data_IF_463427818586
#
_entry.id   IF_463427818586
#
_cell.length_a   1.000
_cell.length_b   1.000
_cell.length_c   1.000
_cell.angle_alpha   90.00
_cell.angle_beta   90.00
_cell.angle_gamma   90.00
#
_symmetry.space_group_name_H-M   'P 1'
#
loop_
_entity.id
_entity.type
_entity.pdbx_description
1 polymer ?
#
# COMPACT_ATOMS: atom_id res chain seq x y z
N UNK A 1 -19.49 71.98 -23.93
CA UNK A 1 -20.24 70.99 -22.74
C UNK A 1 -18.93 69.57 -23.43
N UNK A 2 -17.87 69.61 -22.50
CA UNK A 2 -16.87 68.26 -22.65
C UNK A 2 -15.70 69.27 -21.45
N UNK A 3 -15.75 68.99 -20.18
CA UNK A 3 -15.23 69.27 -19.29
C UNK A 3 -15.10 68.94 -17.53
N UNK A 4 -16.43 68.30 -16.92
CA UNK A 4 -16.82 68.18 -16.11
C UNK A 4 -16.89 66.57 -15.20
N UNK A 5 -16.20 65.92 -16.61
CA UNK A 5 -16.44 64.49 -16.38
C UNK A 5 -14.88 63.87 -15.86
N UNK A 6 -14.10 64.41 -16.08
CA UNK A 6 -12.77 64.10 -16.02
C UNK A 6 -11.46 64.27 -14.53
N UNK A 7 -12.27 64.87 -13.64
CA UNK A 7 -11.87 64.94 -12.25
C UNK A 7 -12.08 64.00 -11.47
N UNK A 8 -13.06 63.55 -11.47
CA UNK A 8 -13.97 63.00 -10.38
C UNK A 8 -13.24 61.18 -10.55
N UNK A 9 -12.28 60.97 -11.80
CA UNK A 9 -11.86 59.71 -12.33
C UNK A 9 -10.75 59.53 -11.52
N UNK A 10 -9.97 60.57 -11.57
CA UNK A 10 -8.55 60.60 -10.86
C UNK A 10 -8.67 60.35 -8.99
N UNK A 11 -9.45 61.28 -8.49
CA UNK A 11 -9.67 60.48 -6.55
C UNK A 11 -9.69 59.20 -6.54
N UNK A 12 -11.12 58.27 -7.84
CA UNK A 12 -11.49 57.09 -6.71
C UNK A 12 -9.92 55.91 -7.13
N UNK A 13 -9.17 56.32 -8.18
CA UNK A 13 -7.98 55.13 -8.58
C UNK A 13 -7.20 55.46 -7.53
N UNK A 14 -6.63 56.89 -7.06
CA UNK A 14 -5.76 56.70 -5.92
C UNK A 14 -5.77 56.11 -4.58
N UNK A 15 -7.19 55.91 -4.38
CA UNK A 15 -7.47 55.61 -3.11
C UNK A 15 -7.91 53.99 -3.25
N UNK A 16 -7.52 53.68 -4.48
CA UNK A 16 -8.06 52.09 -3.99
C UNK A 16 -6.52 51.63 -4.04
N UNK A 17 -5.52 52.43 -4.62
CA UNK A 17 -4.09 51.99 -5.17
C UNK A 17 -3.59 51.90 -3.29
N UNK A 18 -3.60 52.85 -2.85
CA UNK A 18 -3.54 53.22 -1.32
C UNK A 18 -3.82 52.41 -0.43
N UNK A 19 -4.81 51.77 -0.78
CA UNK A 19 -5.64 50.26 0.01
C UNK A 19 -5.13 48.83 0.32
N UNK A 20 -4.60 49.44 -1.37
CA UNK A 20 -4.07 47.80 -1.80
C UNK A 20 -2.69 47.61 -1.51
N UNK A 21 -1.80 48.85 -1.10
CA UNK A 21 -0.51 48.61 -0.67
C UNK A 21 -0.15 49.63 0.64
N UNK A 22 -1.01 49.81 2.06
CA UNK A 22 -1.37 50.04 2.95
C UNK A 22 -1.88 49.12 4.09
N UNK A 23 -2.30 48.14 3.20
CA UNK A 23 -3.17 46.94 4.28
C UNK A 23 -2.39 45.71 4.73
N UNK A 24 -2.05 44.90 5.46
CA UNK A 24 -1.32 43.55 5.88
C UNK A 24 -2.27 42.39 4.78
N UNK A 25 -2.44 42.37 3.66
CA UNK A 25 -2.66 41.80 2.63
C UNK A 25 -1.43 40.75 2.56
N UNK A 26 -0.23 41.44 2.46
CA UNK A 26 1.25 40.45 2.59
C UNK A 26 1.58 39.41 3.16
N UNK A 27 1.22 39.97 4.96
CA UNK A 27 1.29 38.92 5.59
C UNK A 27 -0.03 37.72 5.00
N UNK A 28 -1.27 38.44 5.31
CA UNK A 28 -2.90 37.40 5.07
C UNK A 28 -2.27 36.20 3.80
N UNK A 29 -1.49 36.94 2.70
CA UNK A 29 -1.46 36.11 1.31
C UNK A 29 0.07 35.34 1.79
N UNK A 30 0.97 35.59 2.69
CA UNK A 30 1.70 35.13 3.17
C UNK A 30 1.63 33.51 3.81
N UNK A 31 0.62 33.74 5.05
CA UNK A 31 0.05 33.12 5.93
C UNK A 31 -0.93 32.02 4.69
N UNK A 32 -1.79 32.36 4.00
CA UNK A 32 -2.48 31.66 3.22
C UNK A 32 -1.99 30.62 1.90
N UNK A 33 -0.99 31.34 1.62
CA UNK A 33 0.57 30.48 1.01
C UNK A 33 0.93 29.70 1.62
N UNK A 34 1.31 29.64 3.17
CA UNK A 34 1.82 28.72 4.14
C UNK A 34 1.11 27.72 4.31
N UNK A 35 -0.11 28.28 4.62
CA UNK A 35 -2.39 27.25 4.55
C UNK A 35 -1.44 25.99 3.55
N UNK A 36 -1.67 27.18 1.86
CA UNK A 36 -1.88 26.42 0.92
C UNK A 36 -0.70 24.99 1.36
N UNK A 37 0.60 25.53 0.93
CA UNK A 37 1.93 24.33 1.31
C UNK A 37 1.35 23.46 2.23
N UNK A 38 1.18 23.98 3.01
CA UNK A 38 0.92 22.60 4.30
C UNK A 38 -0.34 21.91 3.77
N UNK A 39 -1.16 22.54 3.67
CA UNK A 39 -2.41 21.42 2.90
C UNK A 39 -1.69 20.78 1.60
N UNK A 40 -1.49 21.22 0.85
CA UNK A 40 -0.63 20.33 -0.62
C UNK A 40 0.36 19.65 0.11
N UNK A 41 1.23 19.80 1.05
CA UNK A 41 2.40 18.74 1.83
C UNK A 41 1.52 17.52 2.27
N UNK A 42 0.47 17.83 2.84
CA UNK A 42 -1.03 16.80 3.54
C UNK A 42 -1.52 16.10 2.68
N UNK A 43 -1.63 16.31 1.07
CA UNK A 43 -1.58 15.89 -0.03
C UNK A 43 -0.30 15.12 -0.76
N UNK A 44 0.52 15.49 -0.51
CA UNK A 44 1.63 15.12 -1.19
C UNK A 44 2.31 13.96 -0.03
N UNK A 45 1.69 13.50 0.92
CA UNK A 45 2.45 11.93 1.29
C UNK A 45 1.90 11.02 0.69
N UNK A 46 2.19 10.89 -0.27
CA UNK A 46 2.19 10.17 -1.76
C UNK A 46 3.18 8.59 -1.46
N UNK A 47 3.38 8.58 -0.19
CA UNK A 47 4.82 7.58 -0.02
C UNK A 47 6.14 7.93 -0.72
N UNK A 48 7.43 6.93 -0.22
CA UNK A 48 8.58 7.40 -0.93
C UNK A 48 8.85 6.89 -2.18
N UNK A 49 7.47 5.82 -2.49
CA UNK A 49 7.68 4.55 -3.54
C UNK A 49 5.87 4.72 -3.79
N UNK A 50 5.29 4.34 -4.89
CA UNK A 50 4.48 3.69 -5.47
C UNK A 50 4.79 2.42 -5.97
N UNK A 51 3.38 1.33 -5.60
CA UNK A 51 3.56 0.28 -5.75
C UNK A 51 2.94 -0.01 -7.33
N UNK A 52 3.43 -0.71 -8.29
CA UNK A 52 2.85 -0.65 -9.77
C UNK A 52 2.17 -2.32 -9.94
N UNK A 53 2.82 -3.58 -9.09
CA UNK A 53 2.20 -4.48 -9.30
C UNK A 53 2.79 -5.10 -7.59
N UNK A 54 1.57 -5.53 -7.20
CA UNK A 54 1.44 -6.37 -5.74
C UNK A 54 0.82 -7.83 -5.60
N UNK A 55 1.74 -8.92 -5.97
CA UNK A 55 1.33 -10.09 -5.87
C UNK A 55 1.88 -10.91 -5.10
N UNK A 56 1.03 -11.88 -4.17
CA UNK A 56 1.51 -12.45 -2.95
C UNK A 56 0.67 -13.78 -3.14
N UNK A 57 1.71 -14.83 -2.42
CA UNK A 57 1.26 -16.23 -3.03
C UNK A 57 1.68 -16.70 -1.21
N UNK A 58 0.18 -17.15 -0.75
CA UNK A 58 0.59 -18.09 0.41
C UNK A 58 0.58 -19.84 -0.14
N UNK A 59 1.53 -20.50 0.07
CA UNK A 59 1.40 -21.90 -0.11
C UNK A 59 1.23 -23.19 0.68
N UNK A 60 0.05 -23.92 1.16
CA UNK A 60 -0.28 -24.66 1.77
C UNK A 60 -0.01 -25.67 1.58
N UNK A 61 1.66 -26.33 2.49
CA UNK A 61 2.78 -27.51 2.45
C UNK A 61 1.94 -28.29 2.84
N UNK A 62 1.08 -28.34 3.62
CA UNK A 62 0.87 -29.54 4.10
C UNK A 62 -0.65 -29.33 4.71
N UNK A 63 -1.54 -30.58 4.57
CA UNK A 63 -3.36 -30.84 5.35
C UNK A 63 -3.42 -30.38 6.41
N UNK A 64 -2.32 -30.06 7.56
CA UNK A 64 -2.46 -29.84 8.74
C UNK A 64 -2.30 -28.07 9.00
N UNK A 65 -1.67 -27.49 8.13
CA UNK A 65 -1.55 -26.19 7.93
C UNK A 65 -0.82 -25.66 8.80
N UNK A 66 0.24 -26.56 9.23
CA UNK A 66 1.62 -26.46 9.85
C UNK A 66 2.77 -26.24 9.41
N UNK A 67 2.77 -25.84 8.16
CA UNK A 67 3.79 -25.27 7.37
C UNK A 67 3.21 -24.57 6.05
N UNK A 68 3.71 -22.98 5.75
CA UNK A 68 3.07 -22.60 4.49
C UNK A 68 4.23 -21.95 3.56
N UNK A 69 4.34 -21.65 2.89
CA UNK A 69 5.44 -21.22 1.87
C UNK A 69 4.81 -19.37 1.87
N UNK A 70 5.47 -18.21 1.84
CA UNK A 70 5.16 -17.36 1.29
C UNK A 70 5.63 -16.33 0.04
N UNK A 71 5.32 -16.29 -0.54
CA UNK A 71 5.92 -15.10 -1.47
C UNK A 71 5.58 -13.97 -1.94
N UNK A 72 6.31 -13.07 -2.01
CA UNK A 72 5.49 -11.96 -2.84
C UNK A 72 6.46 -11.25 -3.81
N UNK A 73 6.00 -10.74 -5.08
CA UNK A 73 6.63 -10.18 -5.84
C UNK A 73 5.44 -8.88 -5.59
N UNK A 74 6.66 -7.62 -5.25
CA UNK A 74 6.53 -6.04 -5.69
C UNK A 74 6.96 -5.42 -6.59
N UNK A 75 6.72 -4.99 -7.54
CA UNK A 75 7.27 -4.35 -8.79
C UNK A 75 6.58 -2.50 -8.44
N UNK A 76 8.16 -1.92 -7.56
CA UNK A 76 7.89 -0.22 -7.00
C UNK A 76 8.32 0.68 -8.19
N UNK A 77 7.78 1.97 -8.57
CA UNK A 77 8.14 3.22 -8.84
C UNK A 77 8.45 4.31 -7.65
N UNK A 78 10.02 4.68 -7.29
CA UNK A 78 10.04 5.68 -6.37
C UNK A 78 10.20 6.80 -6.88
N UNK A 79 9.27 7.32 -5.84
CA UNK A 79 8.42 8.82 -6.01
C UNK A 79 9.65 9.96 -5.25
N UNK A 80 10.89 10.09 -5.09
CA UNK A 80 11.87 10.74 -4.47
C UNK A 80 13.36 10.62 -4.86
N UNK A 81 14.43 11.03 -4.54
CA UNK A 81 16.12 10.48 -4.65
C UNK A 81 16.50 9.91 -3.43
N UNK A 82 17.74 9.50 -3.47
CA UNK A 82 18.18 9.03 -2.55
C UNK A 82 17.97 8.04 -1.59
N UNK A 83 16.95 7.42 -2.30
CA UNK A 83 16.46 5.98 -1.72
C UNK A 83 17.58 4.74 -1.23
N UNK A 84 17.75 4.70 0.07
CA UNK A 84 18.75 3.33 0.43
C UNK A 84 18.22 2.06 1.07
N UNK A 85 16.43 2.07 1.46
CA UNK A 85 15.83 1.24 1.63
C UNK A 85 14.87 1.12 1.71
N UNK A 86 14.14 -0.02 1.83
CA UNK A 86 12.55 -0.45 1.39
C UNK A 86 12.25 -0.88 2.95
N UNK A 87 11.06 -1.07 3.16
CA UNK A 87 9.92 -1.70 4.49
C UNK A 87 9.40 -2.66 3.71
N UNK A 88 9.86 -3.45 4.34
CA UNK A 88 8.70 -4.85 4.00
C UNK A 88 8.01 -5.10 5.71
N UNK A 89 6.50 -5.82 5.28
CA UNK A 89 5.76 -5.95 6.43
C UNK A 89 4.60 -6.71 6.63
N UNK A 90 4.90 -7.78 7.30
CA UNK A 90 3.91 -9.07 7.61
C UNK A 90 3.33 -9.61 9.16
N UNK A 91 2.29 -9.92 9.00
CA UNK A 91 1.51 -10.12 10.86
C UNK A 91 0.87 -11.97 10.71
N UNK A 92 0.51 -12.62 11.42
CA UNK A 92 -0.07 -13.96 11.36
C UNK A 92 0.88 -14.38 13.03
N UNK A 93 -0.48 -15.27 13.38
CA UNK A 93 -0.01 -16.16 14.20
C UNK A 93 0.87 -17.59 13.85
N UNK A 94 1.72 -17.87 15.09
CA UNK A 94 2.62 -19.19 14.90
C UNK A 94 4.11 -18.59 14.37
N UNK A 95 5.03 -18.75 14.11
CA UNK A 95 6.41 -18.86 13.72
C UNK A 95 6.88 -18.41 12.64
N UNK A 96 6.70 -16.60 12.51
CA UNK A 96 6.94 -16.39 11.13
C UNK A 96 8.32 -15.46 10.40
N UNK A 97 8.89 -15.64 9.31
CA UNK A 97 9.61 -14.94 8.37
C UNK A 97 10.54 -16.36 8.66
N UNK A 98 10.44 -17.46 8.91
CA UNK A 98 11.50 -18.33 8.84
C UNK A 98 12.12 -18.58 7.87
N UNK A 99 13.44 -18.92 7.32
CA UNK A 99 14.27 -18.70 6.25
C UNK A 99 14.03 -17.72 4.97
N UNK A 100 13.89 -16.50 5.85
CA UNK A 100 13.48 -15.03 5.13
C UNK A 100 14.61 -14.67 4.04
N UNK A 101 14.09 -14.76 2.91
CA UNK A 101 14.87 -14.15 1.79
C UNK A 101 14.28 -13.31 0.81
N UNK A 102 14.99 -12.08 0.47
CA UNK A 102 14.26 -11.07 0.09
C UNK A 102 15.75 -10.71 -1.51
N UNK A 103 14.91 -9.84 -2.66
CA UNK A 103 16.10 -9.40 -3.40
C UNK A 103 15.25 -8.36 -4.53
N UNK A 104 15.99 -7.26 -4.29
CA UNK A 104 17.12 -6.80 -4.57
C UNK A 104 17.09 -6.37 -3.02
N UNK A 105 18.37 -6.12 -2.97
CA UNK A 105 18.99 -5.57 -1.13
C UNK A 105 19.10 -7.10 -0.21
N UNK A 106 19.23 -6.45 1.18
CA UNK A 106 19.20 -7.63 1.52
C UNK A 106 18.49 -7.18 3.58
N UNK A 107 18.16 -8.14 4.36
CA UNK A 107 17.63 -7.78 5.26
C UNK A 107 18.74 -6.92 6.12
N UNK A 108 18.33 -5.53 6.75
CA UNK A 108 19.62 -4.89 7.85
C UNK A 108 18.77 -5.26 8.88
N UNK A 109 17.79 -5.11 9.48
CA UNK A 109 16.74 -4.77 10.75
C UNK A 109 15.32 -5.20 10.33
N UNK A 110 14.88 -5.97 11.39
CA UNK A 110 13.96 -6.73 11.90
C UNK A 110 13.19 -6.17 13.14
N UNK A 111 11.75 -5.60 13.39
CA UNK A 111 11.27 -5.23 14.74
C UNK A 111 9.56 -4.85 14.67
N UNK A 112 9.19 -5.22 15.78
CA UNK A 112 8.12 -4.90 15.85
C UNK A 112 7.11 -3.98 15.93
N UNK A 113 6.16 -3.51 15.10
CA UNK A 113 5.09 -2.52 15.67
C UNK A 113 3.51 -2.93 15.41
N UNK A 114 3.29 -2.91 17.03
CA UNK A 114 1.92 -3.57 17.37
C UNK A 114 1.92 -4.59 17.27
N UNK A 115 1.00 -5.61 16.04
CA UNK A 115 0.67 -6.96 15.92
C UNK A 115 1.50 -7.21 14.46
N UNK A 116 1.99 -6.16 14.45
CA UNK A 116 3.36 -6.27 12.44
C UNK A 116 4.56 -6.38 13.12
N UNK A 117 5.20 -7.45 12.24
CA UNK A 117 6.69 -7.22 12.32
C UNK A 117 7.04 -6.44 11.03
N UNK A 118 7.80 -5.08 10.70
CA UNK A 118 8.46 -4.96 10.05
C UNK A 118 10.14 -5.20 9.91
N UNK A 119 10.12 -5.01 8.61
CA UNK A 119 11.82 -5.73 7.82
C UNK A 119 12.27 -4.65 7.13
N UNK A 120 13.50 -4.23 7.70
CA UNK A 120 14.11 -2.94 6.63
C UNK A 120 15.26 -3.48 5.94
N UNK A 121 14.86 -3.64 4.72
CA UNK A 121 15.81 -3.83 3.48
C UNK A 121 16.65 -3.04 2.93
N UNK A 122 17.80 -3.59 3.40
CA UNK A 122 19.17 -2.32 2.87
C UNK A 122 18.95 -2.66 1.02
N UNK A 123 19.02 -1.31 0.41
CA UNK A 123 18.81 -1.54 -1.37
C UNK A 123 20.49 -1.75 -1.80
N UNK A 124 21.81 -1.28 -1.11
CA UNK A 124 22.91 -1.48 -1.48
C UNK A 124 23.38 -0.96 -2.58
N UNK A 125 22.11 -0.04 -3.28
CA UNK A 125 22.23 1.16 -4.38
C UNK A 125 21.40 2.21 -3.97
N UNK A 126 21.80 3.43 -4.18
CA UNK A 126 21.20 4.94 -4.32
C UNK A 126 19.97 4.98 -5.34
N UNK A 127 18.35 4.26 -4.91
CA UNK A 127 17.70 4.79 -5.69
C UNK A 127 17.39 5.94 -6.19
N UNK A 128 16.51 6.50 -7.55
CA UNK A 128 16.62 8.07 -7.61
C UNK A 128 15.19 7.54 -8.07
N UNK A 129 14.79 9.31 -8.04
CA UNK A 129 13.27 9.26 -8.88
C UNK A 129 12.94 8.77 -10.09
N UNK A 130 11.80 8.11 -10.13
CA UNK A 130 11.69 7.25 -11.33
C UNK A 130 12.05 6.13 -11.92
N UNK A 131 13.25 5.49 -11.23
CA UNK A 131 13.68 4.08 -10.91
C UNK A 131 12.43 3.14 -10.31
N UNK A 132 12.85 2.12 -11.29
CA UNK A 132 11.52 0.80 -10.70
C UNK A 132 12.50 -0.30 -10.48
N UNK A 133 12.30 -0.91 -9.38
CA UNK A 133 13.22 -2.24 -8.88
C UNK A 133 11.70 -3.45 -9.02
N UNK A 134 11.93 -4.53 -8.68
CA UNK A 134 11.10 -5.71 -8.46
C UNK A 134 11.44 -6.44 -7.16
N UNK A 135 10.77 -6.09 -5.99
CA UNK A 135 11.07 -7.29 -5.36
C UNK A 135 10.67 -8.74 -5.23
N UNK A 136 11.33 -9.21 -4.89
CA UNK A 136 11.03 -11.18 -4.76
C UNK A 136 11.54 -11.42 -3.30
N UNK A 137 10.40 -11.78 -2.53
CA UNK A 137 10.72 -11.91 -1.05
C UNK A 137 9.96 -13.40 -0.56
N UNK A 138 10.54 -13.81 0.07
CA UNK A 138 9.62 -15.55 0.34
C UNK A 138 10.33 -16.38 1.83
N UNK A 139 9.39 -16.31 2.90
CA UNK A 139 9.23 -16.70 3.72
C UNK A 139 8.77 -18.21 4.25
N UNK A 140 9.43 -19.16 5.26
CA UNK A 140 8.33 -19.78 5.90
C UNK A 140 7.57 -20.02 6.56
N UNK A 141 5.97 -20.25 6.88
CA UNK A 141 5.43 -20.09 8.02
C UNK A 141 4.80 -21.24 8.91
N UNK A 142 5.47 -21.57 10.11
CA UNK A 142 5.10 -22.82 10.85
C UNK A 142 3.82 -22.59 11.78
N UNK A 143 2.99 -23.30 12.10
CA UNK A 143 1.79 -23.40 13.03
C UNK A 143 1.04 -22.11 12.67
N UNK A 144 0.77 -21.91 11.84
CA UNK A 144 -0.03 -20.96 11.53
C UNK A 144 -1.31 -20.79 10.65
N UNK A 145 -1.62 -21.86 10.67
CA UNK A 145 -3.01 -21.80 9.60
C UNK A 145 -3.31 -23.58 10.21
N UNK A 146 -3.48 -23.99 11.79
CA UNK A 146 -4.43 -24.72 12.17
C UNK A 146 -5.73 -24.84 12.35
N UNK A 147 -6.56 -23.88 12.38
CA UNK A 147 -7.78 -23.79 12.93
C UNK A 147 -9.02 -23.88 11.92
N UNK A 148 -9.89 -24.04 12.31
CA UNK A 148 -10.92 -24.20 11.34
C UNK A 148 -11.36 -23.32 10.14
N UNK A 149 -11.13 -21.87 10.52
CA UNK A 149 -11.32 -20.68 9.65
C UNK A 149 -9.78 -19.90 9.92
N UNK A 150 -9.45 -19.66 8.55
CA UNK A 150 -8.36 -19.09 8.71
C UNK A 150 -8.55 -17.86 7.90
N UNK A 151 -6.92 -17.39 7.74
CA UNK A 151 -7.33 -16.04 6.63
C UNK A 151 -5.50 -15.40 6.60
N UNK A 152 -5.38 -15.08 5.00
CA UNK A 152 -4.44 -14.48 4.67
C UNK A 152 -4.14 -13.42 3.68
N UNK A 153 -3.53 -12.68 3.82
CA UNK A 153 -3.75 -11.19 2.81
C UNK A 153 -2.50 -10.02 2.80
N UNK A 154 -2.65 -9.19 2.37
CA UNK A 154 -1.91 -8.11 2.13
C UNK A 154 -2.42 -7.08 2.50
N UNK A 155 -1.53 -5.70 3.09
CA UNK A 155 -2.30 -4.49 3.16
C UNK A 155 -1.61 -3.31 2.14
N UNK A 156 -2.67 -2.70 1.16
CA UNK A 156 -1.98 -1.79 0.63
C UNK A 156 -1.39 -0.28 1.21
N UNK A 157 -0.04 -0.57 2.10
CA UNK A 157 0.27 0.55 2.67
C UNK A 157 1.09 1.88 2.08
N UNK A 158 1.07 1.60 0.51
CA UNK A 158 1.68 2.66 -0.25
C UNK A 158 0.62 2.58 -1.62
N UNK A 159 0.30 3.48 -2.39
CA UNK A 159 -0.24 3.70 -3.58
C UNK A 159 0.12 3.03 -4.47
N UNK A 160 -0.95 1.58 -4.32
CA UNK A 160 -1.10 0.33 -5.26
C UNK A 160 -1.85 0.38 -6.58
N UNK A 161 -1.29 -0.30 -7.26
CA UNK A 161 -2.35 0.32 -9.00
C UNK A 161 -2.65 -1.07 -8.82
N UNK A 162 -2.14 -2.04 -8.80
CA UNK A 162 -2.84 -3.62 -8.89
C UNK A 162 -2.26 -4.73 -8.31
N UNK A 163 -3.04 -5.08 -7.61
CA UNK A 163 -3.15 -6.34 -5.86
C UNK A 163 -3.47 -7.48 -6.10
N UNK A 164 -3.05 -8.45 -6.31
CA UNK A 164 -3.45 -9.70 -6.49
C UNK A 164 -2.76 -11.03 -5.10
N UNK A 165 -4.09 -11.46 -4.54
CA UNK A 165 -3.60 -12.49 -3.63
C UNK A 165 -4.04 -13.87 -4.17
N UNK A 166 -3.32 -14.76 -3.96
CA UNK A 166 -3.32 -16.25 -4.36
C UNK A 166 -2.99 -17.07 -2.91
N UNK A 167 -3.90 -18.27 -2.80
CA UNK A 167 -3.93 -19.37 -1.86
C UNK A 167 -3.80 -20.17 -2.73
N UNK A 168 -2.81 -21.26 -2.49
CA UNK A 168 -2.64 -22.55 -2.95
C UNK A 168 -2.58 -23.29 -1.76
N UNK A 169 -3.79 -24.45 -1.97
CA UNK A 169 -4.09 -25.49 -0.91
C UNK A 169 -3.65 -26.41 -1.27
N UNK A 170 -3.24 -27.52 -0.44
CA UNK A 170 -2.86 -28.80 -0.40
C UNK A 170 -3.96 -29.70 -0.55
N UNK A 171 -4.10 -30.91 -2.05
CA UNK A 171 -5.00 -31.90 -2.68
C UNK A 171 -5.34 -32.11 -2.07
N UNK A 172 -5.32 -32.73 -0.72
CA UNK A 172 -6.27 -33.26 0.09
C UNK A 172 -7.38 -32.25 1.07
N UNK A 173 -7.08 -31.00 1.03
CA UNK A 173 -7.83 -30.21 2.14
C UNK A 173 -7.85 -28.93 1.21
N UNK A 174 -9.06 -29.03 -0.03
CA UNK A 174 -9.25 -27.45 -0.46
C UNK A 174 -10.01 -27.31 0.37
N UNK A 175 -10.25 -25.69 0.32
CA UNK A 175 -10.95 -25.01 0.80
C UNK A 175 -12.79 -25.11 0.33
N UNK A 176 -13.46 -25.20 1.68
CA UNK A 176 -15.34 -25.45 1.32
C UNK A 176 -15.71 -24.40 1.30
N UNK A 177 -15.24 -22.88 1.76
CA UNK A 177 -15.75 -21.37 1.21
C UNK A 177 -14.44 -20.37 1.57
N UNK A 178 -14.57 -20.01 0.77
CA UNK A 178 -13.92 -18.39 0.20
C UNK A 178 -14.63 -17.41 0.39
N UNK A 179 -14.23 -16.35 1.16
CA UNK A 179 -14.28 -14.65 1.45
C UNK A 179 -13.19 -13.82 1.33
N UNK A 180 -13.87 -12.45 0.80
CA UNK A 180 -12.43 -11.28 0.62
C UNK A 180 -13.39 -10.92 2.00
N UNK A 181 -12.51 -10.69 3.10
CA UNK A 181 -12.52 -9.78 3.91
C UNK A 181 -11.57 -8.59 3.70
N UNK A 182 -12.36 -7.49 3.84
CA UNK A 182 -11.44 -5.75 3.76
C UNK A 182 -11.85 -5.07 4.95
N UNK A 183 -10.88 -4.49 5.64
CA UNK A 183 -11.15 -3.69 6.71
C UNK A 183 -11.23 -2.27 6.62
N UNK A 184 -11.58 -1.51 7.60
CA UNK A 184 -12.74 -0.10 7.07
C UNK A 184 -13.38 0.09 6.40
N UNK A 185 -14.55 -0.13 5.97
CA UNK A 185 -15.64 -0.63 6.94
C UNK A 185 -14.76 -1.88 6.75
N UNK A 186 -15.32 -2.88 8.04
CA UNK A 186 -15.18 -4.27 7.80
C UNK A 186 -16.48 -4.84 7.08
N UNK A 187 -16.17 -5.66 5.66
CA UNK A 187 -16.87 -5.84 4.93
C UNK A 187 -16.12 -7.26 4.43
N UNK A 188 -17.31 -8.05 4.46
CA UNK A 188 -17.07 -9.47 4.04
C UNK A 188 -17.58 -9.54 2.73
N UNK A 189 -17.51 -10.26 1.85
CA UNK A 189 -17.82 -10.80 0.52
C UNK A 189 -17.37 -12.37 0.21
N UNK A 190 -18.84 -13.15 0.38
CA UNK A 190 -18.38 -14.60 0.22
C UNK A 190 -18.10 -14.41 -1.79
N UNK A 191 -17.13 -15.49 -1.92
CA UNK A 191 -16.24 -15.24 -3.17
C UNK A 191 -17.40 -16.56 -4.36
N UNK A 192 -17.55 -16.63 -5.69
CA UNK A 192 -17.85 -17.63 -6.07
C UNK A 192 -17.11 -18.71 -6.20
N UNK A 193 -17.71 -19.85 -6.37
CA UNK A 193 -16.48 -20.87 -6.51
C UNK A 193 -15.79 -21.04 -8.26
N UNK A 194 -15.77 -20.09 -8.78
CA UNK A 194 -15.27 -20.27 -10.26
C UNK A 194 -13.63 -19.87 -9.69
N UNK A 195 -13.89 -18.87 -8.43
CA UNK A 195 -12.42 -18.44 -8.13
C UNK A 195 -11.58 -19.54 -7.75
N UNK A 196 -12.19 -20.76 -7.23
CA UNK A 196 -11.08 -21.55 -7.02
C UNK A 196 -11.24 -22.47 -7.85
N UNK A 197 -9.82 -22.81 -8.74
CA UNK A 197 -9.42 -23.47 -9.69
C UNK A 197 -8.39 -24.52 -9.10
N UNK A 198 -8.39 -25.80 -9.56
CA UNK A 198 -7.34 -26.90 -9.66
C UNK A 198 -6.48 -26.75 -10.46
N UNK A 199 -4.95 -27.02 -9.96
CA UNK A 199 -3.56 -27.02 -10.90
C UNK A 199 -3.72 -28.37 -11.52
N UNK A 200 -2.39 -28.09 -12.14
CA UNK A 200 -2.20 -29.27 -13.01
C UNK A 200 -1.76 -30.66 -12.61
N UNK A 201 -1.24 -29.96 -11.10
CA UNK A 201 -0.70 -30.95 -10.43
C UNK A 201 -2.06 -31.68 -9.26
N UNK A 202 -3.12 -31.28 -9.38
CA UNK A 202 -3.89 -31.31 -8.70
C UNK A 202 -4.37 -30.60 -7.44
N UNK A 203 -3.34 -29.49 -7.03
CA UNK A 203 -3.80 -29.01 -5.64
C UNK A 203 -4.91 -27.64 -6.29
N UNK A 204 -5.14 -27.15 -5.14
CA UNK A 204 -6.40 -25.73 -5.27
C UNK A 204 -5.30 -24.51 -5.48
N UNK A 205 -6.54 -23.47 -6.34
CA UNK A 205 -5.67 -22.40 -5.73
C UNK A 205 -7.09 -21.47 -6.30
N UNK A 206 -7.11 -20.49 -5.14
CA UNK A 206 -8.08 -19.18 -5.12
C UNK A 206 -7.23 -18.10 -5.20
N UNK A 207 -7.52 -17.07 -6.41
CA UNK A 207 -6.73 -16.42 -6.69
C UNK A 207 -8.18 -14.66 -6.61
N UNK A 208 -7.85 -13.56 -6.12
CA UNK A 208 -8.25 -12.75 -6.13
C UNK A 208 -7.30 -11.84 -6.54
N UNK A 209 -8.42 -10.70 -7.33
CA UNK A 209 -7.20 -9.04 -7.55
C UNK A 209 -7.78 -7.80 -7.76
N UNK A 210 -7.26 -6.93 -7.49
CA UNK A 210 -8.13 -5.53 -7.61
C UNK A 210 -6.90 -4.64 -8.08
N UNK A 211 -7.75 -3.59 -8.94
CA UNK A 211 -7.26 -2.54 -9.60
C UNK A 211 -7.13 -1.46 -8.65
N UNK A 212 -6.70 -0.10 -8.25
CA UNK A 212 -6.47 0.50 -7.68
C UNK A 212 -6.81 0.60 -6.36
N UNK A 213 -6.42 -0.60 -5.34
CA UNK A 213 -6.82 -1.11 -4.07
C UNK A 213 -6.61 0.24 -2.89
N UNK A 214 -7.56 0.53 -2.22
CA UNK A 214 -7.48 1.64 -1.29
C UNK A 214 -6.50 1.87 -0.69
N UNK A 215 -6.27 2.77 -0.25
CA UNK A 215 -4.57 3.07 0.46
C UNK A 215 -4.72 2.85 1.99
N UNK A 216 -4.22 2.02 2.86
CA UNK A 216 -4.08 1.95 4.17
C UNK A 216 -5.50 0.54 4.10
N UNK A 217 -6.23 0.10 3.17
CA UNK A 217 -6.75 -0.88 3.38
C UNK A 217 -6.17 -2.51 3.24
N UNK A 218 -6.24 -3.41 3.98
CA UNK A 218 -6.07 -4.53 4.05
C UNK A 218 -7.09 -5.15 3.54
N UNK A 219 -6.87 -6.63 2.53
CA UNK A 219 -7.46 -7.54 1.66
C UNK A 219 -6.94 -8.95 2.37
N UNK A 220 -7.99 -9.34 2.02
CA UNK A 220 -7.75 -10.88 3.14
C UNK A 220 -8.46 -11.77 2.44
N UNK A 221 -7.99 -13.12 1.78
CA UNK A 221 -8.90 -14.53 1.57
C UNK A 221 -9.17 -15.00 2.71
N UNK A 222 -10.06 -15.04 3.50
CA UNK A 222 -10.75 -16.24 4.56
C UNK A 222 -11.21 -16.94 3.95
N UNK A 223 -10.86 -18.36 4.56
CA UNK A 223 -11.47 -20.19 4.33
C UNK A 223 -11.49 -20.58 5.09
N UNK A 224 -13.02 -21.06 5.15
CA UNK A 224 -12.92 -22.50 5.61
C UNK A 224 -12.43 -23.89 5.12
N UNK A 225 -11.90 -24.85 5.91
CA UNK A 225 -11.60 -26.03 5.57
C UNK A 225 -11.99 -27.11 5.56
#
# INVERSE_FOLDING_TARGET
MSDSTQKENKLAVGSIIAVLLGGPWLEIIADLWKIGKKLWRGLADEGMYEVLEHEGTLELKDAKGKLALVRKRQKVRYRQNNILAYQDSAWGDGEIFINYRCSPGREADRYKIGSKTQILISLRDVKKKGDKDEFNIEWEHRNGFIRKVEQWGSEASHRTKHLKLNVIFPKSRPPLQVSLVMDQPVQTVVLDKDVIRKLPDGRWIVSWEKSDPRLFRQYSLRWEW
#
